data_IF_611940452415
#
_entry.id   IF_611940452415
#
_cell.length_a   1.000
_cell.length_b   1.000
_cell.length_c   1.000
_cell.angle_alpha   90.00
_cell.angle_beta   90.00
_cell.angle_gamma   90.00
#
_symmetry.space_group_name_H-M   'P 1'
#
loop_
_entity.id
_entity.type
_entity.pdbx_description
1 polymer ?
#
# COMPACT_ATOMS: atom_id res chain seq x y z
N UNK A 1 12.94 0.08 -20.59
CA UNK A 1 11.19 -0.09 -20.88
C UNK A 1 11.13 -0.29 -22.31
N UNK A 2 11.93 -0.08 -23.24
CA UNK A 2 11.80 -0.10 -24.59
C UNK A 2 11.50 -1.65 -24.85
N UNK A 3 12.91 -2.29 -24.84
CA UNK A 3 13.14 -3.47 -24.72
C UNK A 3 11.81 -4.77 -23.89
N UNK A 4 11.77 -3.93 -22.64
CA UNK A 4 10.37 -4.86 -22.45
C UNK A 4 9.25 -4.68 -23.43
N UNK A 5 8.67 -3.56 -23.78
CA UNK A 5 7.65 -3.24 -24.58
C UNK A 5 8.01 -4.06 -25.91
N UNK A 6 9.22 -3.76 -26.50
CA UNK A 6 9.53 -4.65 -27.26
C UNK A 6 9.46 -6.39 -27.11
N UNK A 7 9.79 -6.56 -25.89
CA UNK A 7 9.81 -8.51 -25.89
C UNK A 7 8.43 -8.53 -25.72
N UNK A 8 7.43 -7.87 -25.13
CA UNK A 8 5.92 -8.31 -24.90
C UNK A 8 5.27 -8.07 -26.32
N UNK A 9 5.82 -7.50 -27.62
CA UNK A 9 5.44 -7.48 -28.44
C UNK A 9 5.33 -8.96 -29.10
N UNK A 10 6.82 -8.91 -29.53
CA UNK A 10 7.33 -10.47 -29.80
C UNK A 10 6.52 -11.61 -29.39
N UNK A 11 6.49 -11.66 -27.96
CA UNK A 11 6.22 -12.41 -27.42
C UNK A 11 4.87 -12.42 -27.47
N UNK A 12 3.74 -12.00 -27.86
CA UNK A 12 2.02 -11.58 -28.18
C UNK A 12 2.29 -12.30 -30.15
N UNK A 13 3.35 -11.84 -30.54
CA UNK A 13 2.87 -12.42 -32.13
C UNK A 13 3.56 -14.41 -32.47
N UNK A 14 4.19 -14.51 -31.01
CA UNK A 14 4.43 -16.01 -30.73
C UNK A 14 3.52 -16.49 -30.24
N UNK A 15 2.18 -16.33 -29.75
CA UNK A 15 1.36 -16.71 -29.14
C UNK A 15 -0.11 -16.71 -30.03
N UNK A 16 0.13 -15.77 -30.77
CA UNK A 16 -0.96 -15.28 -31.71
C UNK A 16 -1.59 -16.30 -32.60
N UNK A 17 -1.14 -17.46 -32.44
CA UNK A 17 -1.60 -18.86 -33.47
C UNK A 17 -2.55 -19.94 -32.46
N UNK A 18 -1.80 -19.36 -31.17
CA UNK A 18 -2.44 -20.08 -30.27
C UNK A 18 -3.87 -19.11 -29.67
N UNK A 19 -4.01 -18.18 -29.89
CA UNK A 19 -4.70 -16.88 -29.29
C UNK A 19 -5.93 -16.78 -30.10
N UNK A 20 -5.99 -17.38 -31.32
CA UNK A 20 -6.78 -17.56 -32.97
C UNK A 20 -7.75 -18.82 -32.62
N UNK A 21 -6.88 -19.84 -31.79
CA UNK A 21 -7.95 -21.14 -31.04
C UNK A 21 -8.53 -20.80 -30.26
N UNK A 22 -7.88 -19.88 -29.41
CA UNK A 22 -9.08 -19.78 -28.09
C UNK A 22 -9.82 -18.07 -28.00
N UNK A 23 -10.68 -17.75 -29.11
CA UNK A 23 -11.14 -16.51 -28.84
C UNK A 23 -11.98 -16.42 -27.29
N UNK A 24 -11.30 -15.04 -27.11
CA UNK A 24 -12.19 -14.56 -25.71
C UNK A 24 -13.51 -13.80 -26.21
N UNK A 25 -14.22 -13.74 -25.18
CA UNK A 25 -15.76 -13.08 -25.33
C UNK A 25 -15.39 -11.51 -25.62
N UNK A 26 -15.57 -10.82 -26.57
CA UNK A 26 -15.06 -9.46 -26.93
C UNK A 26 -15.70 -8.09 -25.07
N UNK A 27 -17.16 -8.84 -24.99
CA UNK A 27 -18.09 -8.12 -23.48
C UNK A 27 -16.76 -8.43 -22.40
N UNK A 28 -15.94 -9.60 -22.76
CA UNK A 28 -15.30 -10.25 -20.99
C UNK A 28 -14.09 -9.24 -21.01
N UNK A 29 -13.54 -9.56 -22.66
CA UNK A 29 -11.84 -8.16 -22.86
C UNK A 29 -12.75 -6.67 -22.13
N UNK A 30 -13.99 -6.55 -22.45
CA UNK A 30 -13.83 -4.59 -22.27
C UNK A 30 -14.00 -4.62 -20.70
N UNK A 31 -14.83 -5.58 -20.21
CA UNK A 31 -14.88 -5.64 -19.13
C UNK A 31 -14.31 -5.49 -17.71
N UNK A 32 -13.30 -6.07 -18.01
CA UNK A 32 -11.89 -6.78 -17.59
C UNK A 32 -10.89 -5.44 -17.74
N UNK A 33 -10.83 -5.08 -18.73
CA UNK A 33 -10.28 -3.90 -19.55
C UNK A 33 -10.60 -2.53 -18.79
N UNK A 34 -11.89 -2.79 -18.58
CA UNK A 34 -12.22 -1.33 -17.64
C UNK A 34 -12.24 -0.89 -16.03
N UNK A 35 -12.58 -2.56 -15.60
CA UNK A 35 -12.66 -2.87 -14.57
C UNK A 35 -11.16 -2.52 -13.75
N UNK A 36 -10.04 -3.16 -14.64
CA UNK A 36 -8.78 -2.90 -14.27
C UNK A 36 -8.55 -1.17 -14.04
N UNK A 37 -8.83 -0.14 -15.20
CA UNK A 37 -8.73 1.45 -15.15
C UNK A 37 -9.50 1.71 -13.92
N UNK A 38 -10.66 1.24 -13.77
CA UNK A 38 -11.40 1.74 -12.48
C UNK A 38 -10.69 1.39 -10.89
N UNK A 39 -10.47 0.01 -11.23
CA UNK A 39 -9.79 -0.30 -9.82
C UNK A 39 -8.36 0.65 -9.29
N UNK A 40 -7.87 1.26 -10.04
CA UNK A 40 -6.56 1.57 -10.10
C UNK A 40 -6.80 3.27 -9.93
N UNK A 41 -8.35 3.74 -9.76
CA UNK A 41 -8.83 4.45 -8.78
C UNK A 41 -8.33 5.27 -7.50
N UNK A 42 -8.86 4.31 -6.71
CA UNK A 42 -8.19 4.22 -5.34
C UNK A 42 -6.75 4.10 -4.88
N UNK A 43 -6.31 4.45 -4.38
CA UNK A 43 -5.05 4.62 -4.54
C UNK A 43 -4.68 4.76 -2.49
N UNK A 44 -3.83 3.61 -1.97
CA UNK A 44 -3.37 3.36 -0.95
C UNK A 44 -1.93 3.66 -1.11
N UNK A 45 -1.23 4.68 -0.02
CA UNK A 45 0.12 5.11 -0.12
C UNK A 45 1.02 4.27 0.63
N UNK A 46 1.57 3.70 0.66
CA UNK A 46 2.70 2.51 1.29
C UNK A 46 3.77 3.36 1.16
N UNK A 47 4.47 3.36 2.19
CA UNK A 47 5.99 3.64 2.65
C UNK A 47 6.99 3.50 1.14
N UNK A 48 6.93 2.43 0.45
CA UNK A 48 7.55 2.94 -0.72
C UNK A 48 7.10 2.52 -1.99
N UNK A 49 5.71 3.30 -2.39
CA UNK A 49 4.81 2.61 -3.06
C UNK A 49 3.22 3.59 -2.86
N UNK A 50 2.47 2.55 -3.89
CA UNK A 50 1.24 2.66 -3.96
C UNK A 50 0.29 1.29 -4.62
N UNK A 51 -0.04 0.72 -3.35
CA UNK A 51 -0.93 -0.20 -3.40
C UNK A 51 -2.11 -0.27 -4.33
N UNK A 52 -2.25 -0.79 -5.83
CA UNK A 52 -3.08 -0.49 -6.69
C UNK A 52 -4.34 -1.98 -6.87
N UNK A 53 -5.89 -1.86 -6.67
CA UNK A 53 -6.63 -3.18 -6.42
C UNK A 53 -6.55 -3.92 -8.03
N UNK A 54 -5.59 -2.98 -9.06
CA UNK A 54 -5.97 -3.24 -10.50
C UNK A 54 -5.32 -4.91 -10.67
N UNK A 55 -4.20 -5.01 -9.64
CA UNK A 55 -3.99 -6.32 -9.43
C UNK A 55 -5.36 -8.18 -9.77
N UNK A 56 -6.34 -7.09 -9.17
CA UNK A 56 -7.83 -7.86 -9.36
C UNK A 56 -8.12 -8.22 -10.34
N UNK A 57 -8.17 -7.22 -11.47
CA UNK A 57 -8.96 -7.36 -12.39
C UNK A 57 -7.93 -8.32 -13.60
N UNK A 58 -6.88 -7.89 -13.56
CA UNK A 58 -5.93 -8.29 -14.31
C UNK A 58 -5.32 -10.08 -13.64
N UNK A 59 -5.49 -10.27 -12.63
CA UNK A 59 -5.09 -11.57 -12.50
C UNK A 59 -6.28 -12.18 -12.78
N UNK A 60 -8.09 -11.64 -12.21
CA UNK A 60 -8.45 -12.53 -12.77
C UNK A 60 -8.43 -12.76 -14.83
N UNK A 61 -7.98 -11.49 -15.53
CA UNK A 61 -7.45 -11.78 -17.00
C UNK A 61 -6.79 -12.98 -17.02
N UNK A 62 -5.69 -12.64 -16.81
CA UNK A 62 -4.53 -13.97 -16.67
C UNK A 62 -5.12 -15.52 -16.57
N UNK A 63 -6.82 -15.24 -15.67
CA UNK A 63 -6.98 -16.85 -15.74
C UNK A 63 -7.90 -17.36 -16.55
N UNK A 64 -8.83 -15.93 -17.24
CA UNK A 64 -9.58 -16.22 -17.84
C UNK A 64 -9.26 -16.21 -19.41
N UNK A 65 -8.60 -15.37 -19.71
CA UNK A 65 -8.40 -14.89 -21.33
C UNK A 65 -7.16 -15.85 -22.09
N UNK A 66 -6.97 -15.31 -22.76
CA UNK A 66 -5.77 -15.05 -23.65
C UNK A 66 -4.69 -14.46 -23.61
N UNK A 67 -3.31 -15.03 -23.90
CA UNK A 67 -2.55 -14.01 -23.67
C UNK A 67 -2.51 -12.33 -23.80
N UNK A 68 -2.79 -12.33 -25.46
CA UNK A 68 -2.79 -11.41 -25.90
C UNK A 68 -3.70 -10.66 -25.44
N UNK A 69 -5.33 -10.86 -25.21
CA UNK A 69 -6.42 -10.31 -24.52
C UNK A 69 -6.01 -9.87 -23.27
N UNK A 70 -4.93 -10.62 -22.29
CA UNK A 70 -4.61 -10.57 -20.96
C UNK A 70 -3.86 -9.65 -20.85
N UNK A 71 -2.78 -9.33 -21.89
CA UNK A 71 -1.68 -8.20 -22.18
C UNK A 71 -2.41 -6.38 -22.52
N UNK A 72 -3.94 -6.57 -22.86
CA UNK A 72 -4.19 -5.39 -23.31
C UNK A 72 -5.30 -5.01 -22.30
N UNK A 73 -5.97 -5.96 -21.37
CA UNK A 73 -6.28 -5.68 -19.76
C UNK A 73 -5.66 -5.10 -19.10
N UNK A 74 -3.70 -5.50 -18.99
CA UNK A 74 -2.81 -4.96 -18.37
C UNK A 74 -2.51 -3.78 -18.59
N UNK A 75 -2.48 -3.66 -20.38
CA UNK A 75 -2.41 -1.76 -20.38
C UNK A 75 -3.34 -1.19 -20.20
N UNK A 76 -4.52 -1.41 -20.11
CA UNK A 76 -6.02 -1.13 -19.84
C UNK A 76 -5.46 -0.12 -18.07
N UNK A 77 -4.71 -0.64 -17.22
CA UNK A 77 -4.41 0.07 -16.29
C UNK A 77 -3.65 1.51 -16.07
N UNK A 78 -3.13 1.97 -17.73
CA UNK A 78 -2.63 3.43 -18.17
C UNK A 78 -3.66 4.35 -18.16
N UNK A 79 -5.05 3.76 -18.57
CA UNK A 79 -6.36 4.63 -18.79
C UNK A 79 -6.77 5.53 -17.33
N UNK A 80 -6.56 4.70 -16.26
CA UNK A 80 -6.46 5.32 -14.57
C UNK A 80 -5.51 5.62 -14.66
N UNK A 81 -4.57 6.61 -15.21
CA UNK A 81 -3.09 7.28 -14.45
C UNK A 81 -3.40 8.82 -15.73
N UNK A 82 -4.51 8.87 -16.01
CA UNK A 82 -4.63 10.51 -16.15
C UNK A 82 -4.38 11.41 -14.81
N UNK A 83 -2.77 12.25 -15.49
CA UNK A 83 -2.32 12.75 -14.18
C UNK A 83 -0.86 12.41 -14.14
N UNK A 84 -0.07 11.30 -13.84
CA UNK A 84 1.32 10.29 -13.72
C UNK A 84 2.03 11.14 -15.28
N UNK A 85 2.75 11.73 -14.49
CA UNK A 85 4.13 11.38 -15.77
C UNK A 85 4.34 10.54 -16.68
N UNK A 86 4.34 11.27 -17.93
CA UNK A 86 4.26 10.10 -18.79
C UNK A 86 5.21 8.99 -18.70
N UNK A 87 6.32 8.92 -18.24
CA UNK A 87 7.64 7.46 -18.12
C UNK A 87 6.98 6.45 -16.83
N UNK A 88 6.10 6.99 -16.00
CA UNK A 88 5.78 6.00 -14.61
C UNK A 88 4.48 5.35 -15.40
N UNK A 89 3.75 6.09 -16.20
CA UNK A 89 2.72 5.33 -16.69
C UNK A 89 3.15 4.34 -17.94
N UNK A 90 4.15 4.78 -18.46
CA UNK A 90 4.58 3.84 -19.43
C UNK A 90 5.10 2.33 -19.31
N UNK A 91 5.97 2.73 -17.74
CA UNK A 91 6.71 1.64 -17.07
C UNK A 91 5.81 0.59 -16.44
N UNK A 92 4.52 1.46 -15.31
CA UNK A 92 3.76 0.29 -15.25
C UNK A 92 2.56 -0.02 -16.23
N UNK A 93 2.47 0.20 -17.06
CA UNK A 93 1.58 -0.47 -18.21
C UNK A 93 2.34 -1.47 -18.58
N UNK A 94 3.57 -1.16 -19.32
CA UNK A 94 4.93 -2.15 -19.64
C UNK A 94 4.67 -3.42 -18.72
N UNK A 95 5.06 -3.32 -17.08
CA UNK A 95 4.90 -3.86 -16.31
C UNK A 95 3.81 -4.39 -15.93
N UNK A 96 2.96 -4.60 -16.39
CA UNK A 96 1.82 -5.00 -15.93
C UNK A 96 0.71 -5.98 -17.08
N UNK A 97 1.16 -5.74 -18.37
CA UNK A 97 0.92 -6.30 -19.34
C UNK A 97 2.34 -7.34 -19.68
N UNK A 98 3.34 -7.11 -19.39
CA UNK A 98 4.46 -7.92 -19.07
C UNK A 98 3.83 -9.64 -17.73
N UNK A 99 3.18 -8.75 -16.78
CA UNK A 99 3.10 -9.71 -16.11
C UNK A 99 1.33 -10.46 -16.15
N UNK A 100 0.41 -9.50 -16.64
CA UNK A 100 -0.32 -10.75 -16.99
C UNK A 100 -0.40 -11.32 -18.09
N UNK A 101 0.94 -11.33 -19.78
CA UNK A 101 1.45 -12.45 -20.05
C UNK A 101 1.70 -13.34 -20.16
N UNK A 102 2.71 -13.47 -19.11
CA UNK A 102 3.53 -14.33 -18.63
C UNK A 102 2.42 -15.38 -17.65
N UNK A 103 1.50 -14.46 -16.63
CA UNK A 103 0.51 -15.60 -16.28
C UNK A 103 -0.62 -15.88 -17.30
N UNK A 104 -1.78 -15.21 -18.12
CA UNK A 104 -1.97 -16.11 -18.96
C UNK A 104 -1.26 -17.06 -19.84
N UNK A 105 -0.08 -16.64 -19.79
CA UNK A 105 0.45 -18.58 -21.03
C UNK A 105 0.34 -19.65 -19.70
N UNK A 106 0.94 -19.01 -18.37
CA UNK A 106 0.98 -20.04 -17.12
C UNK A 106 -0.08 -20.97 -17.48
N UNK A 107 -1.51 -19.84 -17.65
CA UNK A 107 -2.90 -20.63 -17.67
C UNK A 107 -2.94 -21.65 -18.62
N UNK A 108 -2.94 -21.18 -20.47
CA UNK A 108 -3.27 -21.78 -21.32
C UNK A 108 -2.65 -22.82 -21.37
N UNK A 109 -1.44 -23.05 -20.48
CA UNK A 109 -0.70 -24.38 -20.56
C UNK A 109 -1.45 -25.96 -19.87
N UNK A 110 -2.29 -25.45 -19.17
CA UNK A 110 -3.34 -26.15 -17.94
C UNK A 110 -4.70 -26.01 -18.39
N UNK A 111 -5.21 -25.52 -19.58
CA UNK A 111 -6.45 -25.13 -20.51
C UNK A 111 -6.60 -26.72 -20.79
N UNK A 112 -7.99 -27.14 -20.74
CA UNK A 112 -8.40 -28.61 -20.89
C UNK A 112 -10.27 -28.43 -20.88
N UNK A 113 -10.42 -28.42 -22.07
CA UNK A 113 -11.65 -28.35 -22.48
C UNK A 113 -12.48 -27.01 -22.07
N UNK A 114 -11.26 -25.73 -22.26
CA UNK A 114 -11.74 -24.57 -22.32
C UNK A 114 -12.23 -23.86 -20.58
N UNK A 115 -11.67 -24.85 -19.73
CA UNK A 115 -11.86 -25.01 -17.98
C UNK A 115 -10.65 -24.90 -17.59
N UNK A 116 -10.41 -24.26 -16.60
CA UNK A 116 -9.07 -24.49 -15.91
C UNK A 116 -9.66 -24.67 -14.36
N UNK A 117 -9.11 -25.84 -13.87
CA UNK A 117 -9.19 -26.34 -12.50
C UNK A 117 -8.60 -25.79 -11.65
N UNK A 118 -9.09 -25.78 -10.43
CA UNK A 118 -9.10 -24.90 -9.07
C UNK A 118 -7.42 -24.59 -9.18
N UNK A 119 -6.60 -25.52 -8.90
CA UNK A 119 -4.98 -26.13 -8.84
C UNK A 119 -4.15 -25.08 -9.79
N UNK A 120 -4.81 -25.10 -11.37
CA UNK A 120 -3.90 -24.21 -12.05
C UNK A 120 -4.48 -23.04 -11.86
N UNK A 121 -5.73 -22.60 -11.62
CA UNK A 121 -5.66 -21.10 -11.68
C UNK A 121 -4.90 -20.14 -10.29
N UNK A 122 -4.87 -21.01 -9.39
CA UNK A 122 -4.03 -20.76 -8.12
C UNK A 122 -2.43 -21.02 -8.84
N UNK A 123 -1.96 -21.54 -9.13
CA UNK A 123 -0.29 -21.53 -10.19
C UNK A 123 -0.69 -20.65 -10.96
N UNK A 124 -1.37 -19.94 -11.81
CA UNK A 124 -1.40 -18.61 -12.61
C UNK A 124 -1.21 -17.36 -11.77
N UNK A 125 -1.75 -17.38 -10.42
CA UNK A 125 -1.91 -16.47 -9.28
C UNK A 125 -0.67 -15.89 -8.53
N UNK A 126 -0.18 -17.33 -8.50
CA UNK A 126 0.77 -17.58 -7.68
C UNK A 126 2.65 -16.86 -8.95
N UNK A 127 2.36 -17.46 -9.93
CA UNK A 127 3.06 -16.81 -11.20
C UNK A 127 2.55 -15.06 -11.53
N UNK A 128 1.71 -14.70 -10.98
CA UNK A 128 1.49 -13.30 -11.41
C UNK A 128 1.93 -12.35 -10.10
N UNK A 129 2.05 -13.14 -8.73
CA UNK A 129 2.45 -12.66 -8.20
C UNK A 129 4.32 -12.56 -7.65
N UNK A 130 4.75 -13.55 -8.24
CA UNK A 130 5.99 -13.94 -8.11
C UNK A 130 7.05 -12.94 -9.84
N UNK A 131 5.91 -12.88 -10.85
CA UNK A 131 6.61 -12.04 -11.66
C UNK A 131 6.14 -10.26 -11.63
N UNK A 132 5.32 -9.95 -10.84
CA UNK A 132 4.81 -8.62 -10.03
C UNK A 132 5.85 -8.25 -9.18
N UNK A 133 6.45 -9.38 -7.88
CA UNK A 133 7.41 -8.83 -7.03
C UNK A 133 8.58 -8.86 -7.85
N UNK A 134 8.80 -9.33 -8.77
CA UNK A 134 10.35 -9.46 -9.22
C UNK A 134 10.32 -8.25 -10.07
N UNK A 135 9.92 -7.88 -10.64
CA UNK A 135 9.75 -6.75 -11.66
C UNK A 135 9.52 -5.74 -10.75
N UNK A 136 8.75 -5.11 -9.54
CA UNK A 136 9.27 -4.39 -8.81
C UNK A 136 10.41 -4.27 -8.11
N UNK A 137 11.13 -5.83 -7.69
CA UNK A 137 11.98 -5.50 -7.18
C UNK A 137 13.27 -5.37 -8.36
N UNK A 138 13.25 -5.59 -9.22
CA UNK A 138 14.32 -5.03 -10.76
C UNK A 138 14.07 -3.38 -10.76
N UNK A 139 12.62 -2.97 -10.90
CA UNK A 139 12.26 -1.85 -11.18
C UNK A 139 13.29 -0.81 -9.96
N UNK A 140 13.28 -1.22 -8.74
CA UNK A 140 13.30 -0.36 -7.80
C UNK A 140 14.86 -0.73 -7.08
N UNK A 141 15.21 -1.70 -7.59
CA UNK A 141 17.23 -2.63 -7.19
C UNK A 141 18.21 -1.08 -8.51
N UNK A 142 17.17 -1.19 -9.78
CA UNK A 142 18.38 0.04 -10.95
C UNK A 142 18.34 1.32 -10.54
N UNK A 143 17.41 2.12 -9.73
CA UNK A 143 17.87 3.68 -9.16
C UNK A 143 18.41 3.59 -8.04
N UNK A 144 17.93 2.71 -7.18
CA UNK A 144 18.58 2.74 -5.71
C UNK A 144 19.85 1.68 -5.44
N UNK A 145 20.33 1.15 -6.62
CA UNK A 145 21.86 0.46 -5.89
C UNK A 145 22.01 -0.69 -5.09
N UNK A 146 20.21 -0.57 -4.92
CA UNK A 146 20.57 -1.91 -3.60
C UNK A 146 19.96 -2.95 -4.50
N UNK A 147 20.55 -4.40 -3.76
CA UNK A 147 20.64 -5.45 -4.49
C UNK A 147 19.29 -5.95 -4.48
N UNK A 148 18.50 -6.48 -5.58
CA UNK A 148 16.95 -7.11 -5.53
C UNK A 148 16.52 -7.85 -4.54
N UNK A 149 17.31 -8.89 -3.90
CA UNK A 149 16.88 -9.50 -2.58
C UNK A 149 16.31 -8.77 -1.57
N UNK A 150 17.70 -7.50 -1.07
CA UNK A 150 17.30 -6.48 -0.02
C UNK A 150 16.20 -5.37 -0.19
N UNK A 151 15.97 -5.32 -1.78
CA UNK A 151 14.35 -4.95 -2.07
C UNK A 151 13.15 -5.80 -1.86
N UNK A 152 13.44 -6.33 -1.64
CA UNK A 152 12.67 -7.83 -1.50
C UNK A 152 12.14 -7.85 -0.18
N UNK A 153 13.25 -8.47 0.71
CA UNK A 153 13.23 -8.48 2.34
C UNK A 153 12.72 -6.83 2.83
N UNK A 154 12.97 -5.72 2.30
CA UNK A 154 12.30 -4.76 3.05
C UNK A 154 11.07 -4.69 2.88
N UNK A 155 10.54 -4.78 1.39
CA UNK A 155 9.20 -4.10 1.19
C UNK A 155 8.10 -5.60 1.75
N UNK A 156 8.63 -6.70 1.59
CA UNK A 156 8.06 -8.16 1.96
C UNK A 156 7.42 -8.46 3.40
N UNK A 157 6.57 -7.01 3.63
CA UNK A 157 5.99 -7.18 5.32
C UNK A 157 4.80 -8.20 5.21
N UNK A 158 4.46 -8.14 6.34
CA UNK A 158 2.90 -9.33 6.64
C UNK A 158 1.64 -8.77 6.11
N UNK A 159 1.85 -7.73 6.38
CA UNK A 159 0.31 -6.62 5.68
C UNK A 159 0.53 -6.98 4.15
N UNK A 160 1.46 -6.71 3.33
CA UNK A 160 1.70 -7.15 2.13
C UNK A 160 1.70 -8.24 1.64
N UNK A 161 1.97 -9.32 2.27
CA UNK A 161 1.41 -10.61 2.19
C UNK A 161 0.26 -10.60 1.96
N UNK A 162 -0.50 -10.15 3.10
CA UNK A 162 -2.10 -10.75 3.16
C UNK A 162 -2.72 -9.99 2.12
N UNK A 163 -2.07 -8.20 1.88
CA UNK A 163 -2.82 -7.75 0.25
C UNK A 163 -2.91 -8.56 -0.66
N UNK A 164 -2.03 -9.36 -1.11
CA UNK A 164 -1.92 -10.45 -2.10
C UNK A 164 -2.98 -11.35 -1.89
N UNK A 165 -2.45 -12.14 -0.91
CA UNK A 165 -3.63 -12.94 -0.12
C UNK A 165 -5.25 -12.88 -0.70
N UNK A 166 -5.28 -11.33 -0.44
CA UNK A 166 -6.59 -11.03 -0.34
C UNK A 166 -7.33 -10.36 -2.38
N UNK A 167 -6.29 -9.47 -3.20
CA UNK A 167 -6.08 -9.39 -4.46
C UNK A 167 -6.15 -11.38 -4.89
N UNK A 168 -5.68 -12.08 -4.77
CA UNK A 168 -5.93 -13.50 -5.03
C UNK A 168 -7.28 -14.16 -5.08
N UNK A 169 -7.60 -13.89 -3.92
CA UNK A 169 -9.04 -14.39 -3.68
C UNK A 169 -10.02 -13.80 -4.48
N UNK A 170 -9.88 -12.11 -4.62
CA UNK A 170 -10.90 -11.80 -5.62
C UNK A 170 -10.83 -11.95 -6.99
N UNK A 171 -9.60 -12.05 -7.25
CA UNK A 171 -9.00 -12.25 -8.77
C UNK A 171 -9.59 -13.63 -9.04
N UNK A 172 -9.32 -14.79 -8.07
CA UNK A 172 -9.98 -16.41 -8.14
C UNK A 172 -11.64 -16.01 -7.96
N UNK A 173 -12.10 -15.34 -7.66
CA UNK A 173 -13.54 -14.95 -7.18
C UNK A 173 -14.25 -14.91 -8.40
N UNK A 174 -13.95 -13.90 -8.69
CA UNK A 174 -14.23 -12.93 -10.23
C UNK A 174 -14.17 -14.39 -11.25
N UNK A 175 -12.64 -14.87 -11.48
CA UNK A 175 -12.87 -15.98 -12.15
C UNK A 175 -13.65 -17.25 -12.24
N UNK A 176 -14.36 -17.09 -11.01
CA UNK A 176 -14.93 -18.08 -11.29
C UNK A 176 -16.64 -17.98 -11.61
N UNK A 177 -17.35 -16.73 -11.17
CA UNK A 177 -18.57 -15.86 -11.71
C UNK A 177 -18.37 -15.69 -12.85
N UNK A 178 -17.58 -15.04 -13.09
CA UNK A 178 -17.80 -13.99 -14.09
C UNK A 178 -17.39 -15.29 -15.67
N UNK A 179 -18.64 -15.66 -16.02
CA UNK A 179 -19.02 -17.21 -17.27
C UNK A 179 -19.55 -16.41 -18.47
N UNK A 180 -19.49 -14.99 -18.51
CA UNK A 180 -20.07 -14.06 -19.84
C UNK A 180 -21.26 -13.73 -19.80
N UNK A 181 -22.10 -14.24 -18.65
CA UNK A 181 -23.37 -13.63 -18.88
C UNK A 181 -24.08 -12.87 -17.86
N UNK A 182 -24.85 -12.12 -18.11
CA UNK A 182 -25.66 -10.92 -17.51
C UNK A 182 -25.22 -10.87 -15.80
N UNK A 183 -25.69 -11.98 -15.17
CA UNK A 183 -25.50 -12.08 -13.98
C UNK A 183 -24.09 -12.67 -13.71
N UNK A 184 -23.06 -13.31 -13.98
CA UNK A 184 -22.01 -13.20 -13.84
C UNK A 184 -20.94 -11.73 -14.09
N UNK A 185 -21.15 -10.97 -14.77
CA UNK A 185 -21.27 -9.46 -14.63
C UNK A 185 -21.28 -8.77 -13.59
N UNK A 186 -22.78 -8.53 -13.43
CA UNK A 186 -23.29 -8.43 -12.00
C UNK A 186 -22.32 -8.85 -10.94
N UNK A 187 -22.49 -9.84 -10.58
CA UNK A 187 -21.85 -10.33 -9.42
C UNK A 187 -20.15 -9.72 -9.67
N UNK A 188 -19.49 -10.35 -10.76
CA UNK A 188 -18.26 -9.68 -10.82
C UNK A 188 -18.21 -8.17 -10.11
N UNK A 189 -19.25 -7.32 -10.59
CA UNK A 189 -18.88 -6.38 -10.23
C UNK A 189 -19.33 -5.94 -9.06
N UNK A 190 -20.16 -6.33 -8.45
CA UNK A 190 -20.39 -6.65 -6.63
C UNK A 190 -19.09 -7.52 -6.09
N UNK A 191 -18.33 -8.19 -6.32
CA UNK A 191 -16.76 -8.59 -6.24
C UNK A 191 -16.07 -7.19 -6.08
N UNK A 192 -16.12 -6.60 -7.09
CA UNK A 192 -15.00 -5.67 -7.66
C UNK A 192 -15.53 -4.03 -6.31
N UNK A 193 -16.59 -4.03 -6.79
CA UNK A 193 -17.31 -3.05 -5.06
C UNK A 193 -16.56 -3.33 -3.64
N UNK A 194 -16.75 -4.71 -3.51
CA UNK A 194 -16.07 -5.01 -2.13
C UNK A 194 -15.19 -5.20 -2.08
N UNK A 195 -13.59 -5.18 -2.86
CA UNK A 195 -12.72 -4.78 -3.25
C UNK A 195 -12.40 -3.09 -2.46
N UNK A 196 -13.29 -2.42 -3.42
CA UNK A 196 -12.91 -1.02 -2.88
C UNK A 196 -13.12 -1.06 -1.75
N UNK A 197 -14.69 -1.55 -1.02
CA UNK A 197 -14.92 -1.26 0.13
C UNK A 197 -14.23 -1.61 0.91
N UNK A 198 -13.81 -2.55 1.26
CA UNK A 198 -12.23 -3.53 2.18
C UNK A 198 -11.03 -2.44 1.97
N UNK A 199 -10.78 -2.23 0.91
CA UNK A 199 -9.32 -1.38 0.67
C UNK A 199 -9.43 0.02 1.47
N UNK A 200 -10.77 0.72 1.40
CA UNK A 200 -11.14 1.92 2.21
C UNK A 200 -11.00 1.60 3.70
N UNK A 201 -11.81 0.76 3.96
CA UNK A 201 -12.02 0.44 5.31
C UNK A 201 -10.16 0.24 6.14
N UNK A 202 -9.57 -0.07 5.54
CA UNK A 202 -8.36 -0.50 5.84
C UNK A 202 -7.22 0.77 6.01
N UNK A 203 -7.36 1.16 5.03
CA UNK A 203 -6.73 2.67 4.61
C UNK A 203 -7.42 3.93 5.52
N UNK A 204 -8.62 4.05 6.20
CA UNK A 204 -9.13 4.50 7.24
C UNK A 204 -8.95 4.13 8.70
N UNK A 205 -8.27 2.27 9.03
CA UNK A 205 -8.42 2.19 10.07
C UNK A 205 -6.72 2.99 10.46
N UNK A 206 -5.72 2.82 9.35
CA UNK A 206 -4.52 3.08 9.57
C UNK A 206 -4.26 4.81 9.27
N UNK A 207 -5.60 5.11 8.54
CA UNK A 207 -5.04 7.33 8.80
C UNK A 207 -5.50 7.28 10.56
N UNK A 208 -6.87 6.76 11.13
CA UNK A 208 -6.98 7.02 12.27
C UNK A 208 -6.29 6.19 13.46
N UNK A 209 -5.40 5.56 13.05
CA UNK A 209 -4.50 4.95 13.96
C UNK A 209 -3.44 6.04 14.16
N UNK A 210 -2.78 6.53 13.72
CA UNK A 210 -1.87 7.71 13.17
C UNK A 210 -2.36 9.27 13.74
N UNK A 211 -3.84 9.31 13.95
CA UNK A 211 -4.37 10.27 14.22
C UNK A 211 -4.35 10.26 16.05
N UNK A 212 -4.64 9.07 16.21
CA UNK A 212 -5.11 9.01 17.33
C UNK A 212 -3.53 8.92 18.42
N UNK A 213 -2.64 8.08 17.59
CA UNK A 213 -0.61 8.39 18.46
C UNK A 213 -0.56 9.51 18.19
N UNK A 214 -0.37 10.87 17.45
CA UNK A 214 -0.50 12.32 17.43
C UNK A 214 -0.97 13.34 18.37
N UNK A 215 -2.45 12.47 18.67
CA UNK A 215 -2.85 13.17 19.34
C UNK A 215 -2.82 13.02 20.69
N UNK A 216 -2.29 11.47 21.09
CA UNK A 216 -1.81 10.59 22.42
C UNK A 216 -0.43 11.58 22.32
N UNK A 217 0.64 11.73 22.01
CA UNK A 217 1.53 12.56 22.03
C UNK A 217 1.51 13.87 22.43
N UNK A 218 0.20 14.40 21.49
CA UNK A 218 -0.04 16.06 22.03
C UNK A 218 -0.63 16.03 23.33
N UNK A 219 -1.56 15.18 23.88
CA UNK A 219 -2.35 15.09 24.92
C UNK A 219 -1.37 14.83 26.09
N UNK A 220 -0.13 14.13 26.10
CA UNK A 220 0.90 14.15 26.86
C UNK A 220 1.98 15.49 26.84
N UNK A 221 2.04 15.84 25.89
CA UNK A 221 2.92 17.54 25.97
C UNK A 221 2.21 18.45 26.72
N UNK A 222 0.67 18.53 26.51
CA UNK A 222 -0.17 18.87 27.36
C UNK A 222 -0.03 19.25 28.99
N UNK A 223 0.13 17.45 28.78
CA UNK A 223 0.28 17.10 30.73
C UNK A 223 0.90 17.65 30.92
N UNK A 224 2.52 17.70 30.64
CA UNK A 224 3.94 17.95 30.66
C UNK A 224 3.45 19.29 31.03
N UNK A 225 2.99 20.02 30.02
CA UNK A 225 2.98 21.50 29.96
C UNK A 225 2.05 22.12 31.64
N UNK A 226 1.03 21.64 31.63
CA UNK A 226 -0.03 22.04 33.22
C UNK A 226 1.03 21.41 34.06
N UNK A 227 1.21 20.30 34.32
CA UNK A 227 2.31 19.58 35.27
C UNK A 227 3.73 20.84 35.78
N UNK A 228 3.98 21.23 34.88
CA UNK A 228 5.12 22.77 34.88
C UNK A 228 4.48 23.85 35.35
N UNK A 229 3.61 23.93 34.85
CA UNK A 229 3.02 25.28 35.36
C UNK A 229 2.57 25.34 36.50
N UNK A 230 2.55 23.82 37.33
CA UNK A 230 1.70 24.07 38.56
C UNK A 230 3.16 23.66 39.37
N UNK A 231 4.03 23.29 39.20
CA UNK A 231 5.54 23.52 39.75
C UNK A 231 5.70 24.37 39.49
N UNK A 232 6.09 25.50 38.69
CA UNK A 232 6.71 26.81 38.97
C UNK A 232 5.66 27.38 39.88
N UNK A 233 4.43 27.62 39.95
CA UNK A 233 3.46 28.49 41.05
C UNK A 233 3.75 27.47 42.08
N UNK A 234 4.18 26.39 42.35
CA UNK A 234 4.32 25.96 44.02
C UNK A 234 5.54 26.32 44.34
N UNK A 235 6.78 26.85 42.80
CA UNK A 235 8.51 27.00 43.25
C UNK A 235 7.94 28.45 44.12
N UNK A 236 7.06 29.65 42.67
CA UNK A 236 7.23 30.74 43.14
C UNK A 236 6.70 31.24 44.51
N UNK A 237 5.85 29.88 44.61
CA UNK A 237 5.16 30.40 46.59
C UNK A 237 6.31 29.86 46.98
N UNK A 238 6.50 29.13 47.18
CA UNK A 238 7.92 28.93 48.28
C UNK A 238 8.89 29.78 48.12
N UNK A 239 9.32 30.37 47.01
CA UNK A 239 10.30 31.34 47.00
C UNK A 239 10.12 32.69 47.66
N UNK A 240 8.47 33.18 47.88
CA UNK A 240 8.18 34.22 48.54
C UNK A 240 7.74 33.81 49.22
N UNK A 241 7.89 32.50 50.20
CA UNK A 241 7.46 32.51 51.92
C UNK A 241 9.01 32.26 52.42
N UNK A 242 9.82 31.91 51.71
CA UNK A 242 11.23 31.45 51.88
C UNK A 242 12.10 33.41 51.85
N UNK A 243 11.75 33.82 51.15
CA UNK A 243 11.83 35.56 50.70
C UNK A 243 11.12 36.68 51.94
N UNK A 244 10.23 36.33 52.54
CA UNK A 244 8.96 36.75 53.44
C UNK A 244 9.79 36.11 55.12
N UNK A 245 10.71 34.95 55.14
CA UNK A 245 11.47 34.25 56.26
C UNK A 245 12.46 35.33 56.34
N UNK A 246 13.20 35.59 55.16
CA UNK A 246 14.85 36.03 55.50
C UNK A 246 14.14 37.62 55.59
N UNK A 247 13.15 38.36 55.08
CA UNK A 247 13.29 39.72 55.67
C UNK A 247 12.70 39.64 56.81
N UNK A 248 11.72 38.76 57.82
CA UNK A 248 11.45 38.58 58.83
C UNK A 248 12.42 38.38 60.09
N UNK A 249 13.83 38.11 59.16
CA UNK A 249 14.97 37.85 59.64
C UNK A 249 15.51 38.76 59.59
N UNK A 250 15.69 40.15 59.02
CA UNK A 250 16.57 40.73 58.63
C UNK A 250 15.65 42.22 58.99
N UNK A 251 14.82 42.56 60.11
CA UNK A 251 14.25 43.93 60.18
C UNK A 251 14.23 44.34 62.20
N UNK A 252 13.94 42.85 62.97
CA UNK A 252 14.01 43.62 64.39
C UNK A 252 14.21 42.56 65.34
N UNK A 253 14.99 41.15 65.26
CA UNK A 253 15.60 40.81 66.21
C UNK A 253 16.54 40.02 66.06
N UNK A 254 17.74 40.70 66.10
CA UNK A 254 19.05 40.00 66.81
C UNK A 254 18.95 40.34 68.49
N UNK A 255 19.17 39.31 69.01
CA UNK A 255 19.26 39.59 70.78
C UNK A 255 20.78 40.23 70.66
N UNK A 256 21.18 40.90 71.79
CA UNK A 256 22.00 41.55 71.61
C UNK A 256 23.19 40.94 72.11
N UNK A 257 23.07 39.76 72.42
CA UNK A 257 24.17 38.93 72.54
C UNK A 257 25.14 38.42 71.89
N UNK A 258 24.44 37.99 70.39
CA UNK A 258 24.97 37.32 69.26
C UNK A 258 25.62 38.69 68.53
N UNK A 259 25.84 39.52 69.13
CA UNK A 259 26.67 40.75 68.53
C UNK A 259 27.68 40.89 68.47
N UNK A 260 27.88 40.40 69.87
CA UNK A 260 29.55 40.54 70.01
C UNK A 260 30.90 39.32 69.50
N UNK A 261 29.67 38.46 69.22
CA UNK A 261 30.63 36.78 68.84
C UNK A 261 31.26 37.48 67.44
N UNK A 262 30.49 38.26 66.42
CA UNK A 262 31.42 38.71 65.13
C UNK A 262 31.90 39.51 65.09
N UNK A 263 32.21 40.46 66.20
CA UNK A 263 33.37 41.02 65.77
C UNK A 263 34.95 40.84 66.39
N UNK A 264 34.79 39.49 67.27
CA UNK A 264 36.27 39.59 67.38
C UNK A 264 36.14 38.40 67.06
N UNK A 265 35.58 38.08 65.29
CA UNK A 265 36.51 37.25 64.69
C UNK A 265 36.82 37.72 63.11
N UNK A 266 37.43 38.40 63.48
CA UNK A 266 38.58 39.45 62.27
C UNK A 266 40.17 39.45 62.93
#
# INVERSE_FOLDING_TARGET
MALLAGAIVVANLLTLRDDAHHPDDVLTVLYLLLASALLNLPRVRLDRGYLSLTGVAIGAAAILMNPLDATLTGLGMALGHAGRGFRVVLSNAASYAAIAWVSALMASYFRFDNTIPLIPRLITLFTFDVANLSLIAVGLSFPSGESVLKVVRHNLTPSFGLALVYFNLASLLISYVLDGTLLGYLLATIVCILALALTDTIAGRRVRRVLEDELSDADRHLFHSRAVEGVVHNLRNHVANALGYLREIDSRRLDPVDRESFETAT
#
